data_IF_630388230689
#
_entry.id   IF_630388230689
#
_cell.length_a   1.000
_cell.length_b   1.000
_cell.length_c   1.000
_cell.angle_alpha   90.00
_cell.angle_beta   90.00
_cell.angle_gamma   90.00
#
_symmetry.space_group_name_H-M   'P 1'
#
loop_
_entity.id
_entity.type
_entity.pdbx_description
1 polymer ?
#
# COMPACT_ATOMS: atom_id res chain seq x y z
N UNK A 1 22.70 0.02 58.37
CA UNK A 1 22.65 -0.93 57.43
C UNK A 1 23.54 -1.93 58.02
N UNK A 2 22.92 -3.15 58.25
CA UNK A 2 24.03 -4.38 58.71
C UNK A 2 24.53 -4.63 57.33
N UNK A 3 25.74 -5.44 57.63
CA UNK A 3 26.31 -6.25 56.04
C UNK A 3 25.45 -7.15 55.74
N UNK A 4 24.67 -8.55 56.84
CA UNK A 4 23.74 -9.17 55.98
C UNK A 4 22.75 -8.48 55.16
N UNK A 5 22.38 -7.31 55.24
CA UNK A 5 21.33 -6.59 54.75
C UNK A 5 21.58 -6.35 53.07
N UNK A 6 22.94 -5.55 53.22
CA UNK A 6 23.70 -5.37 52.23
C UNK A 6 23.69 -6.60 51.06
N UNK A 7 24.59 -7.88 51.73
CA UNK A 7 24.72 -9.25 50.67
C UNK A 7 23.10 -9.80 50.74
N UNK A 8 21.90 -9.27 51.43
CA UNK A 8 20.99 -9.98 51.27
C UNK A 8 20.01 -9.20 50.07
N UNK A 9 20.54 -7.69 49.85
CA UNK A 9 20.05 -6.67 48.65
C UNK A 9 20.86 -7.00 47.04
N UNK A 10 21.89 -7.59 47.34
CA UNK A 10 23.00 -7.78 46.35
C UNK A 10 22.65 -9.21 45.56
N UNK A 11 22.02 -9.93 46.96
CA UNK A 11 21.34 -11.35 46.26
C UNK A 11 20.00 -11.13 45.29
N UNK A 12 19.68 -11.44 44.12
CA UNK A 12 18.37 -10.95 42.99
C UNK A 12 18.60 -9.99 42.62
N UNK A 13 19.66 -8.96 42.34
CA UNK A 13 20.26 -7.84 41.88
C UNK A 13 20.52 -8.37 40.61
N UNK A 14 20.41 -9.04 39.99
CA UNK A 14 20.78 -9.90 38.48
C UNK A 14 19.49 -9.94 38.09
N UNK A 15 18.72 -10.80 38.71
CA UNK A 15 16.84 -11.40 38.00
C UNK A 15 16.62 -10.22 38.40
N UNK A 16 16.50 -8.72 39.27
CA UNK A 16 15.86 -7.64 39.14
C UNK A 16 16.20 -6.79 37.44
N UNK A 17 17.75 -6.87 37.45
CA UNK A 17 18.26 -6.30 36.24
C UNK A 17 17.92 -6.48 34.93
N UNK A 18 17.51 -8.20 34.91
CA UNK A 18 17.79 -9.24 33.91
C UNK A 18 15.83 -8.41 33.28
N UNK A 19 14.90 -8.40 34.53
CA UNK A 19 13.45 -8.06 34.50
C UNK A 19 13.64 -7.11 33.53
N UNK A 20 14.18 -5.88 34.47
CA UNK A 20 13.92 -4.71 33.43
C UNK A 20 14.25 -4.39 32.49
N UNK A 21 15.98 -5.23 32.17
CA UNK A 21 16.32 -5.19 30.82
C UNK A 21 15.15 -5.52 29.98
N UNK A 22 14.51 -6.96 30.09
CA UNK A 22 13.36 -7.28 29.24
C UNK A 22 12.38 -6.37 29.01
N UNK A 23 11.57 -6.00 30.14
CA UNK A 23 10.53 -5.05 30.16
C UNK A 23 11.11 -3.40 29.12
N UNK A 24 11.88 -3.30 29.45
CA UNK A 24 12.66 -2.12 29.02
C UNK A 24 12.66 -2.70 26.94
N UNK A 25 13.61 -3.63 26.97
CA UNK A 25 13.55 -4.46 25.67
C UNK A 25 12.11 -4.43 24.92
N UNK A 26 11.12 -5.14 25.49
CA UNK A 26 9.89 -5.03 24.90
C UNK A 26 9.32 -3.71 25.04
N UNK A 27 9.22 -2.79 25.90
CA UNK A 27 8.33 -1.29 25.38
C UNK A 27 8.99 -0.46 24.56
N UNK A 28 10.50 -0.58 24.20
CA UNK A 28 11.28 0.17 23.07
C UNK A 28 11.00 -0.84 22.04
N UNK A 29 11.05 -2.13 21.84
CA UNK A 29 10.72 -2.61 20.51
C UNK A 29 8.84 -2.32 20.38
N UNK A 30 8.19 -2.15 21.13
CA UNK A 30 6.64 -2.26 20.40
C UNK A 30 6.93 -0.42 19.96
N UNK A 31 7.48 0.58 20.73
CA UNK A 31 7.25 2.07 20.36
C UNK A 31 7.56 1.68 19.06
N UNK A 32 9.24 1.90 18.60
CA UNK A 32 9.79 1.39 17.44
C UNK A 32 9.32 0.85 16.63
N UNK A 33 8.40 -0.38 16.60
CA UNK A 33 7.81 -1.03 15.87
C UNK A 33 6.50 -0.27 14.81
N UNK A 34 5.77 0.67 16.08
CA UNK A 34 4.83 1.24 15.84
C UNK A 34 5.47 2.26 14.34
N UNK A 35 6.23 3.09 15.14
CA UNK A 35 7.10 3.87 14.11
C UNK A 35 7.43 4.16 12.69
N UNK A 36 8.13 2.49 12.97
CA UNK A 36 8.32 1.89 11.70
C UNK A 36 7.40 1.53 11.00
N UNK A 37 6.03 0.93 11.09
CA UNK A 37 4.96 0.81 10.81
C UNK A 37 4.70 1.85 10.38
N UNK A 38 3.73 3.24 10.92
CA UNK A 38 3.58 3.94 10.07
C UNK A 38 4.34 4.57 9.37
N UNK A 39 5.05 4.27 9.18
CA UNK A 39 6.11 5.48 8.44
C UNK A 39 5.93 4.76 7.05
N UNK A 40 6.04 3.35 7.43
CA UNK A 40 6.04 2.47 5.97
C UNK A 40 4.84 2.41 5.28
N UNK A 41 3.70 2.50 5.96
CA UNK A 41 2.36 2.39 5.52
C UNK A 41 2.12 3.97 5.42
N UNK A 42 2.54 4.92 5.38
CA UNK A 42 2.68 6.50 4.93
C UNK A 42 3.36 6.35 2.79
N UNK A 43 4.41 5.79 3.38
CA UNK A 43 5.17 5.88 1.94
C UNK A 43 4.45 5.00 1.13
N UNK A 44 4.15 3.61 1.67
CA UNK A 44 3.29 2.87 0.90
C UNK A 44 2.09 2.86 0.10
N UNK A 45 1.45 3.52 1.05
CA UNK A 45 -0.12 4.54 0.70
C UNK A 45 -0.06 5.47 0.02
N UNK A 46 0.99 6.68 0.00
CA UNK A 46 1.20 7.84 -1.08
C UNK A 46 1.79 6.75 -1.93
N UNK A 47 2.76 6.04 -2.53
CA UNK A 47 2.97 5.30 -3.48
C UNK A 47 1.77 4.23 -4.29
N UNK A 48 1.25 3.70 -3.61
CA UNK A 48 -0.43 3.00 -4.14
C UNK A 48 -1.17 4.33 -5.03
N UNK A 49 -1.51 5.12 -3.78
CA UNK A 49 -2.05 6.63 -4.34
C UNK A 49 -1.98 7.04 -5.61
N UNK A 50 -0.76 7.20 -5.86
CA UNK A 50 0.22 7.96 -7.02
C UNK A 50 0.08 7.29 -8.38
N UNK A 51 0.16 5.99 -8.42
CA UNK A 51 -0.21 4.55 -9.23
C UNK A 51 -1.73 4.29 -9.63
N UNK A 52 -2.36 4.78 -8.91
CA UNK A 52 -4.23 4.69 -8.91
C UNK A 52 -4.62 5.76 -9.12
N UNK A 53 -4.18 7.29 -9.03
CA UNK A 53 -4.26 8.46 -9.45
C UNK A 53 -4.09 8.74 -11.01
N UNK A 54 -2.96 7.80 -11.14
CA UNK A 54 -1.95 8.11 -12.78
C UNK A 54 -2.97 7.59 -13.77
N UNK A 55 -3.24 6.07 -13.00
CA UNK A 55 -4.46 5.08 -13.69
C UNK A 55 -5.93 5.50 -13.90
N UNK A 56 -6.23 6.42 -13.23
CA UNK A 56 -7.57 6.91 -13.28
C UNK A 56 -7.74 7.99 -14.51
N UNK A 57 -6.56 9.02 -14.06
CA UNK A 57 -6.29 10.16 -15.46
C UNK A 57 -6.43 9.46 -16.54
N UNK A 58 -5.64 8.15 -16.96
CA UNK A 58 -5.69 7.77 -18.11
C UNK A 58 -6.53 6.87 -18.91
N UNK A 59 -7.50 6.56 -17.42
CA UNK A 59 -9.05 6.12 -17.68
C UNK A 59 -10.04 7.32 -18.19
N UNK A 60 -10.15 8.07 -17.38
CA UNK A 60 -10.68 9.38 -17.89
C UNK A 60 -10.54 9.49 -18.98
N UNK A 61 -9.21 9.93 -19.50
CA UNK A 61 -8.20 10.34 -21.02
C UNK A 61 -9.76 9.36 -22.13
N UNK A 62 -9.31 7.70 -22.12
CA UNK A 62 -9.42 7.24 -22.69
C UNK A 62 -11.33 7.25 -22.76
N UNK A 63 -11.64 7.02 -21.80
CA UNK A 63 -13.51 7.03 -21.58
C UNK A 63 -13.81 8.34 -22.25
N UNK A 64 -13.23 9.52 -22.41
CA UNK A 64 -13.68 10.95 -23.22
C UNK A 64 -13.50 10.30 -24.50
N UNK A 65 -12.36 10.00 -24.99
CA UNK A 65 -11.77 9.73 -26.64
C UNK A 65 -12.96 8.84 -26.93
N UNK A 66 -13.63 8.27 -26.26
CA UNK A 66 -14.30 6.71 -26.87
C UNK A 66 -15.71 7.48 -26.91
N UNK A 67 -16.27 8.72 -26.05
CA UNK A 67 -17.27 9.25 -26.66
C UNK A 67 -17.55 10.27 -27.49
N UNK A 68 -16.37 11.05 -27.89
CA UNK A 68 -16.05 12.15 -28.46
C UNK A 68 -16.15 11.36 -30.11
N UNK A 69 -17.07 11.87 -30.68
CA UNK A 69 -16.96 11.18 -32.42
C UNK A 69 -15.63 11.98 -33.44
N UNK A 70 -15.27 13.02 -32.65
CA UNK A 70 -13.87 13.24 -33.11
C UNK A 70 -12.76 12.46 -33.04
N UNK A 71 -12.36 12.31 -31.29
CA UNK A 71 -11.53 11.77 -31.00
C UNK A 71 -11.47 10.14 -31.15
N UNK A 72 -12.48 9.62 -31.12
CA UNK A 72 -12.79 7.78 -30.94
C UNK A 72 -12.20 7.48 -32.17
N UNK A 73 -11.86 7.69 -33.34
CA UNK A 73 -11.00 7.62 -34.17
C UNK A 73 -9.48 7.13 -33.82
N UNK A 74 -8.64 7.85 -32.91
CA UNK A 74 -7.35 7.94 -32.32
C UNK A 74 -7.50 6.52 -32.03
N UNK A 75 -8.51 6.16 -30.81
CA UNK A 75 -8.20 4.84 -30.55
C UNK A 75 -9.03 3.50 -30.69
N UNK A 76 -8.32 2.63 -31.18
CA UNK A 76 -8.72 0.85 -31.84
C UNK A 76 -10.26 0.88 -31.68
N UNK A 77 -10.83 0.54 -32.34
CA UNK A 77 -12.26 -0.01 -31.91
C UNK A 77 -12.07 -0.89 -30.50
N UNK A 78 -11.45 -2.00 -30.74
CA UNK A 78 -11.04 -3.17 -29.73
C UNK A 78 -10.47 -2.71 -28.31
N UNK A 79 -10.10 -1.51 -28.37
CA UNK A 79 -9.66 -1.10 -27.05
C UNK A 79 -10.76 -0.50 -26.07
N UNK A 80 -12.25 -0.07 -26.42
CA UNK A 80 -13.45 0.40 -25.61
C UNK A 80 -13.45 -0.56 -24.50
N UNK A 81 -14.26 -1.92 -24.89
CA UNK A 81 -14.31 -3.01 -23.96
C UNK A 81 -13.34 -3.15 -22.64
N UNK A 82 -11.99 -2.98 -23.17
CA UNK A 82 -10.86 -3.29 -21.89
C UNK A 82 -10.88 -1.77 -21.22
N UNK A 83 -11.01 -0.63 -21.85
CA UNK A 83 -11.39 0.69 -21.26
C UNK A 83 -12.07 0.70 -19.94
N UNK A 84 -13.67 0.14 -20.68
CA UNK A 84 -14.49 -0.12 -19.49
C UNK A 84 -14.32 -1.05 -18.38
N UNK A 85 -13.82 -2.13 -19.13
CA UNK A 85 -13.70 -3.17 -17.62
C UNK A 85 -12.54 -2.52 -16.83
N UNK A 86 -11.46 -1.77 -17.27
CA UNK A 86 -10.08 -0.94 -16.59
C UNK A 86 -10.97 -0.32 -15.46
N UNK A 87 -11.87 0.74 -15.54
CA UNK A 87 -12.75 1.47 -15.09
C UNK A 87 -13.59 0.69 -13.82
N UNK A 88 -13.79 -0.26 -14.16
CA UNK A 88 -14.78 -1.07 -13.29
C UNK A 88 -14.11 -1.98 -12.23
N UNK A 89 -12.51 -1.71 -12.79
CA UNK A 89 -11.58 -2.79 -11.57
C UNK A 89 -11.14 -1.61 -10.84
N UNK A 90 -10.39 -0.60 -11.19
CA UNK A 90 -10.70 1.17 -10.33
C UNK A 90 -11.86 1.34 -9.42
N UNK A 91 -13.14 1.39 -10.00
CA UNK A 91 -14.15 1.94 -9.32
C UNK A 91 -14.40 0.67 -7.83
N UNK A 92 -14.33 -0.61 -8.25
CA UNK A 92 -14.46 -1.63 -7.07
C UNK A 92 -12.96 -1.54 -6.31
N UNK A 93 -11.67 -1.34 -6.42
CA UNK A 93 -10.68 -0.60 -5.59
C UNK A 93 -11.35 0.55 -4.70
N UNK A 94 -11.86 1.53 -5.39
CA UNK A 94 -12.07 2.85 -4.34
C UNK A 94 -13.23 2.41 -3.61
N UNK A 95 -13.89 1.85 -3.50
CA UNK A 95 -15.43 1.44 -2.64
C UNK A 95 -14.88 0.84 -1.92
N UNK A 96 -14.10 -0.37 -2.26
CA UNK A 96 -13.37 -1.27 -0.96
C UNK A 96 -12.93 -0.37 0.29
N UNK A 97 -11.83 0.59 -0.61
CA UNK A 97 -11.04 1.53 0.87
C UNK A 97 -12.46 2.54 1.46
N UNK A 98 -12.93 3.13 0.31
CA UNK A 98 -13.73 3.80 0.97
C UNK A 98 -14.61 3.22 2.25
N UNK A 99 -15.00 2.12 2.56
CA UNK A 99 -15.61 1.26 3.44
C UNK A 99 -14.49 0.87 4.48
N UNK A 100 -13.28 0.53 4.37
CA UNK A 100 -12.44 0.12 5.20
C UNK A 100 -11.93 1.76 5.66
N UNK A 101 -12.07 2.52 5.37
CA UNK A 101 -11.20 3.53 5.67
C UNK A 101 -12.67 4.74 6.62
N UNK A 102 -13.43 4.31 6.60
CA UNK A 102 -14.81 4.53 7.33
C UNK A 102 -14.58 3.59 8.82
N UNK A 103 -14.86 1.86 8.58
CA UNK A 103 -14.74 1.66 9.64
C UNK A 103 -13.07 1.94 10.53
N UNK A 104 -12.20 2.49 10.18
CA UNK A 104 -10.71 2.62 11.14
C UNK A 104 -11.32 4.18 11.30
N UNK A 105 -11.95 4.80 10.91
CA UNK A 105 -12.44 6.02 11.43
C UNK A 105 -13.19 6.16 12.05
N UNK A 106 -14.07 4.87 12.37
CA UNK A 106 -15.31 4.39 13.57
C UNK A 106 -14.82 4.29 14.69
N UNK A 107 -13.90 3.24 14.86
CA UNK A 107 -13.06 2.01 15.78
C UNK A 107 -11.73 2.40 16.27
N UNK A 108 -11.42 3.54 16.63
CA UNK A 108 -10.74 3.93 17.36
C UNK A 108 -9.57 3.09 17.74
N UNK A 109 -8.39 2.28 16.94
CA UNK A 109 -7.15 1.79 17.58
C UNK A 109 -7.71 0.57 17.04
N UNK A 110 -7.66 0.05 15.76
CA UNK A 110 -7.15 -1.53 15.62
C UNK A 110 -6.51 -1.23 14.42
N UNK A 111 -5.14 -1.34 14.29
CA UNK A 111 -3.68 -1.62 13.11
C UNK A 111 -4.24 -3.26 13.49
N UNK A 112 -5.47 -3.67 12.39
CA UNK A 112 -5.65 -4.86 12.02
C UNK A 112 -4.46 -4.88 10.77
N UNK A 113 -3.88 -5.41 10.28
CA UNK A 113 -3.06 -5.81 9.54
C UNK A 113 -3.98 -5.79 7.50
N UNK A 114 -4.68 -4.82 7.39
CA UNK A 114 -5.04 -4.61 6.34
C UNK A 114 -4.01 -4.97 5.04
N UNK A 115 -2.97 -5.34 5.11
CA UNK A 115 -2.22 -6.14 4.21
C UNK A 115 -3.37 -7.07 3.56
N UNK A 116 -4.23 -7.29 2.94
CA UNK A 116 -4.83 -8.31 2.49
C UNK A 116 -4.39 -8.34 1.11
N UNK A 117 -4.13 -10.13 1.53
CA UNK A 117 -3.13 -10.37 -0.37
C UNK A 117 -4.72 -10.15 -1.05
N UNK A 118 -5.79 -10.08 -0.86
CA UNK A 118 -6.66 -9.35 -1.85
C UNK A 118 -6.48 -8.18 -2.51
N UNK A 119 -5.92 -6.97 -1.80
CA UNK A 119 -5.06 -5.49 -2.23
C UNK A 119 -4.40 -5.71 -3.27
N UNK A 120 -3.32 -6.32 -3.33
CA UNK A 120 -1.74 -6.78 -3.95
C UNK A 120 -2.36 -7.46 -4.97
N UNK A 121 -3.43 -8.53 -5.18
CA UNK A 121 -3.66 -8.58 -6.17
C UNK A 121 -4.62 -7.85 -6.85
N UNK A 122 -5.71 -7.67 -6.21
CA UNK A 122 -6.32 -6.13 -7.30
C UNK A 122 -5.59 -5.44 -7.83
N UNK A 123 -4.55 -4.65 -7.37
CA UNK A 123 -3.54 -3.67 -7.85
C UNK A 123 -2.81 -4.39 -8.96
N UNK A 124 -2.04 -5.98 -9.14
CA UNK A 124 -1.48 -6.94 -10.26
C UNK A 124 -2.80 -6.72 -11.16
N UNK A 125 -4.00 -7.05 -11.19
CA UNK A 125 -4.81 -7.17 -11.96
C UNK A 125 -5.32 -5.54 -12.87
N UNK A 126 -5.15 -4.70 -12.43
CA UNK A 126 -5.13 -3.07 -12.40
C UNK A 126 -4.21 -2.71 -13.83
N UNK A 127 -2.95 -3.24 -13.02
CA UNK A 127 -1.72 -3.40 -13.23
C UNK A 127 -1.56 -3.94 -15.00
N UNK A 128 -2.14 -5.35 -14.71
CA UNK A 128 -2.01 -6.17 -15.72
C UNK A 128 -2.85 -5.70 -17.53
N UNK A 129 -4.45 -5.03 -16.86
CA UNK A 129 -4.87 -4.43 -17.54
C UNK A 129 -4.32 -3.18 -18.32
N UNK A 130 -4.04 -2.38 -17.53
CA UNK A 130 -3.82 -1.13 -17.87
C UNK A 130 -2.48 -1.21 -19.19
N UNK A 131 -1.41 -2.88 -18.58
CA UNK A 131 -0.32 -3.16 -19.67
C UNK A 131 -0.85 -3.60 -21.23
N UNK A 132 -2.46 -4.35 -21.50
CA UNK A 132 -3.20 -4.47 -22.23
C UNK A 132 -4.01 -3.48 -23.08
N UNK A 133 -4.19 -2.50 -22.51
CA UNK A 133 -4.97 -1.46 -23.07
C UNK A 133 -3.16 -0.55 -23.94
N UNK A 134 -2.49 -0.23 -22.98
CA UNK A 134 -1.22 0.44 -23.47
C UNK A 134 -0.53 -0.40 -24.85
N UNK A 135 -0.76 -1.67 -24.96
CA UNK A 135 -0.24 -2.54 -25.67
C UNK A 135 -1.44 -2.56 -26.95
N UNK A 136 -2.68 -2.38 -27.14
CA UNK A 136 -3.82 -2.30 -27.75
C UNK A 136 -3.47 -0.83 -28.58
N UNK A 137 -3.62 0.18 -27.78
CA UNK A 137 -3.38 1.37 -28.19
C UNK A 137 -2.16 2.01 -28.65
N UNK A 138 -0.63 1.19 -28.67
CA UNK A 138 0.65 1.37 -29.40
C UNK A 138 1.25 2.33 -28.39
N UNK A 139 0.53 2.11 -27.22
CA UNK A 139 1.58 3.47 -26.31
C UNK A 139 1.91 2.97 -25.40
N UNK A 140 2.45 1.47 -25.26
CA UNK A 140 3.19 0.85 -23.98
C UNK A 140 4.57 1.38 -23.95
N UNK A 141 5.19 2.23 -24.81
CA UNK A 141 6.61 2.45 -24.66
C UNK A 141 7.04 3.84 -23.84
N UNK A 142 5.74 4.62 -24.43
CA UNK A 142 5.11 6.35 -24.32
C UNK A 142 4.02 6.65 -23.02
N UNK A 143 3.33 5.61 -22.38
CA UNK A 143 2.66 5.40 -21.65
C UNK A 143 2.94 4.65 -20.36
N UNK A 144 3.70 4.64 -19.86
CA UNK A 144 4.29 3.62 -18.47
C UNK A 144 4.04 4.96 -17.00
N UNK A 145 3.87 3.76 -16.13
CA UNK A 145 3.78 4.64 -14.99
C UNK A 145 5.10 4.31 -14.22
N UNK A 146 6.59 4.94 -14.12
CA UNK A 146 7.30 5.37 -13.91
C UNK A 146 8.22 4.11 -13.74
N UNK A 147 8.82 3.35 -14.54
CA UNK A 147 10.01 2.52 -14.59
C UNK A 147 10.92 2.09 -13.47
N UNK A 148 11.17 3.37 -12.64
CA UNK A 148 12.08 3.54 -11.41
C UNK A 148 11.39 2.90 -10.44
N UNK A 149 10.08 3.43 -9.95
CA UNK A 149 8.95 2.77 -8.75
C UNK A 149 8.99 0.91 -9.18
N UNK A 150 8.37 0.75 -10.31
CA UNK A 150 7.79 -0.58 -10.37
C UNK A 150 9.65 -1.47 -10.33
N UNK A 151 10.72 -1.19 -10.31
CA UNK A 151 11.83 -1.28 -10.14
C UNK A 151 12.14 -0.93 -8.61
N UNK A 152 12.43 -0.77 -8.25
CA UNK A 152 12.29 -0.15 -6.76
C UNK A 152 11.28 -1.12 -5.71
N UNK A 153 10.06 -1.31 -6.23
CA UNK A 153 9.70 -2.26 -5.63
C UNK A 153 9.56 -4.10 -5.30
N UNK A 154 10.82 -4.20 -6.69
CA UNK A 154 11.37 -5.86 -6.81
C UNK A 154 11.96 -5.91 -6.25
N UNK A 155 13.18 -4.82 -6.05
CA UNK A 155 14.52 -5.10 -5.06
C UNK A 155 13.81 -5.15 -3.86
N UNK A 156 12.97 -4.31 -3.49
CA UNK A 156 12.37 -4.05 -1.61
C UNK A 156 11.96 -5.55 -1.25
N UNK A 157 13.17 -6.53 -1.14
CA UNK A 157 12.63 -7.89 -1.18
C UNK A 157 12.80 -7.40 0.62
N UNK A 158 11.52 -7.63 1.51
CA UNK A 158 11.06 -8.64 2.96
C UNK A 158 10.94 -9.51 3.07
#
# INVERSE_FOLDING_TARGET
>A
MDIADAFDAISGYEETLVAQGEAMGMERGRELGIEEGRELGVMKGAEIGSELGFYQGCHLVWSHMLQSDELKSKLPARAAKSVASFGALLEAFELKYEEAKLRVMVAELVLQNVVDEDMMQELLRIRAKFKVITAITGLRESLVYSEEDIKAHKDMSF
#
